data_IF_006722024026
#
_entry.id   IF_006722024026
#
_cell.length_a   1.000
_cell.length_b   1.000
_cell.length_c   1.000
_cell.angle_alpha   90.00
_cell.angle_beta   90.00
_cell.angle_gamma   90.00
#
_symmetry.space_group_name_H-M   'P 1'
#
loop_
_entity.id
_entity.type
_entity.pdbx_description
1 polymer ?
#
# COMPACT_ATOMS: atom_id res chain seq x y z
N UNK A 1 -7.66 37.54 -65.60
CA UNK A 1 -6.49 37.61 -66.26
C UNK A 1 -5.26 37.06 -66.10
N UNK A 2 -4.98 35.76 -66.55
CA UNK A 2 -4.33 35.37 -67.32
C UNK A 2 -3.39 34.60 -66.99
N UNK A 3 -3.32 33.26 -67.13
CA UNK A 3 -2.41 32.61 -68.44
C UNK A 3 -0.99 32.33 -67.82
N UNK A 4 -0.46 31.40 -67.76
CA UNK A 4 -0.32 29.83 -68.62
C UNK A 4 1.32 29.48 -68.67
N UNK A 5 1.06 28.60 -68.37
CA UNK A 5 2.24 27.43 -69.19
C UNK A 5 3.50 27.11 -68.52
N UNK A 6 3.66 25.76 -68.65
CA UNK A 6 4.28 24.62 -69.32
C UNK A 6 5.54 24.80 -70.15
N UNK A 7 6.38 23.63 -70.18
CA UNK A 7 6.90 22.90 -70.95
C UNK A 7 8.26 21.99 -70.34
N UNK A 8 8.13 20.98 -69.36
CA UNK A 8 8.94 19.69 -70.50
C UNK A 8 10.38 19.88 -71.13
N UNK A 9 11.00 18.68 -70.24
CA UNK A 9 12.12 18.18 -71.21
C UNK A 9 12.82 17.10 -70.00
N UNK A 10 12.16 15.95 -70.84
CA UNK A 10 12.80 14.36 -70.29
C UNK A 10 14.20 14.32 -70.62
N UNK A 11 15.35 13.84 -69.94
CA UNK A 11 16.41 13.27 -70.34
C UNK A 11 16.57 12.11 -69.25
N UNK A 12 16.82 11.00 -69.68
CA UNK A 12 17.47 9.76 -69.24
C UNK A 12 18.64 9.28 -69.27
N UNK A 13 19.18 8.90 -68.24
CA UNK A 13 20.50 7.73 -67.76
C UNK A 13 20.30 7.92 -66.48
N UNK A 14 20.42 6.19 -65.92
CA UNK A 14 21.09 4.91 -66.21
C UNK A 14 22.48 5.10 -65.42
N UNK A 15 22.21 3.85 -64.37
CA UNK A 15 23.32 3.17 -63.68
C UNK A 15 24.46 4.08 -62.65
N UNK A 16 23.85 3.59 -61.77
CA UNK A 16 24.45 2.65 -60.69
C UNK A 16 24.23 2.38 -59.39
N UNK A 17 23.48 0.95 -59.28
CA UNK A 17 23.35 0.71 -57.83
C UNK A 17 24.38 0.90 -56.61
N UNK A 18 23.80 1.40 -55.29
CA UNK A 18 24.06 1.20 -54.24
C UNK A 18 23.22 0.94 -53.30
N UNK A 19 23.71 -0.40 -52.58
CA UNK A 19 22.49 -1.10 -51.79
C UNK A 19 22.97 0.16 -50.38
N UNK A 20 22.64 0.76 -49.83
CA UNK A 20 22.44 1.27 -48.95
C UNK A 20 21.53 0.65 -48.05
N UNK A 21 21.88 -0.38 -47.26
CA UNK A 21 21.13 -1.32 -45.58
C UNK A 21 20.99 0.09 -45.19
N UNK A 22 19.60 0.66 -44.95
CA UNK A 22 18.87 1.24 -43.87
C UNK A 22 19.03 0.39 -42.88
N UNK A 23 19.78 0.30 -41.90
CA UNK A 23 19.71 -0.44 -40.67
C UNK A 23 18.45 0.47 -40.15
N UNK A 24 17.28 0.47 -39.67
CA UNK A 24 16.44 0.96 -38.98
C UNK A 24 16.77 0.19 -37.88
N UNK A 25 17.16 1.05 -37.03
CA UNK A 25 17.32 1.67 -35.21
C UNK A 25 16.43 1.20 -34.89
N UNK A 26 15.13 0.63 -34.71
CA UNK A 26 13.73 0.21 -33.76
C UNK A 26 14.84 0.70 -32.31
N UNK A 27 14.56 1.65 -31.93
CA UNK A 27 14.77 2.04 -30.69
C UNK A 27 13.64 1.87 -29.59
N UNK A 28 13.87 0.61 -29.05
CA UNK A 28 13.41 0.42 -28.19
C UNK A 28 13.39 1.01 -27.27
N UNK A 29 12.32 1.98 -27.24
CA UNK A 29 12.16 2.37 -25.65
C UNK A 29 11.98 1.36 -24.89
N UNK A 30 13.22 0.83 -24.40
CA UNK A 30 13.08 0.30 -22.79
C UNK A 30 12.08 1.11 -21.91
N UNK A 31 11.30 0.60 -21.88
CA UNK A 31 10.67 1.20 -20.42
C UNK A 31 11.18 0.52 -18.93
N UNK A 32 11.91 1.58 -18.92
CA UNK A 32 12.43 1.18 -17.66
C UNK A 32 11.36 1.37 -16.46
N UNK A 33 10.33 0.14 -16.32
CA UNK A 33 10.02 0.37 -14.88
C UNK A 33 10.56 0.69 -14.26
N UNK A 34 10.09 1.31 -12.88
CA UNK A 34 11.62 1.89 -11.89
C UNK A 34 11.47 0.53 -10.96
N UNK A 35 12.48 0.16 -11.72
CA UNK A 35 13.65 -1.17 -10.69
C UNK A 35 13.00 -0.78 -8.90
N UNK A 36 12.15 -1.46 -8.45
CA UNK A 36 11.91 -1.72 -6.80
C UNK A 36 12.60 -2.03 -6.03
N UNK A 37 13.18 -0.62 -5.43
CA UNK A 37 14.07 -0.84 -4.93
C UNK A 37 14.16 -1.61 -3.70
N UNK A 38 14.78 -3.04 -3.39
CA UNK A 38 14.55 -3.90 -1.71
C UNK A 38 14.99 -3.14 -0.90
N UNK A 39 13.79 -2.85 0.08
CA UNK A 39 14.18 -2.25 1.18
C UNK A 39 15.72 -3.05 2.47
N UNK A 40 16.02 -2.73 2.96
CA UNK A 40 16.50 -3.61 3.45
C UNK A 40 15.99 -3.84 4.87
N UNK A 41 16.11 -4.81 5.17
CA UNK A 41 15.11 -5.83 6.47
C UNK A 41 16.35 -6.36 7.85
N UNK A 42 17.35 -6.24 7.27
CA UNK A 42 18.80 -6.28 8.65
C UNK A 42 18.85 -4.91 9.66
N UNK A 43 18.27 -3.87 8.92
CA UNK A 43 18.28 -2.48 10.20
C UNK A 43 16.74 -2.53 10.13
N UNK A 44 16.19 -2.61 11.73
CA UNK A 44 14.66 -2.27 12.12
C UNK A 44 14.32 -0.57 11.86
N UNK A 45 15.07 0.24 11.66
CA UNK A 45 14.89 2.01 11.77
C UNK A 45 15.01 2.04 10.00
N UNK A 46 15.65 1.46 9.02
CA UNK A 46 15.87 1.40 7.57
C UNK A 46 14.85 0.73 6.64
N UNK A 47 14.22 -0.49 7.84
CA UNK A 47 13.25 -1.61 6.82
C UNK A 47 11.71 -0.22 7.41
N UNK A 48 11.28 0.63 8.36
CA UNK A 48 10.30 0.90 8.05
C UNK A 48 10.53 2.30 7.55
N UNK A 49 11.44 2.88 7.30
CA UNK A 49 11.60 4.54 6.76
C UNK A 49 11.68 3.97 5.75
N UNK A 50 12.64 3.01 4.83
CA UNK A 50 12.34 2.75 3.41
C UNK A 50 10.44 2.08 2.79
N UNK A 51 10.34 1.35 3.46
CA UNK A 51 8.94 1.02 3.53
C UNK A 51 7.34 2.15 3.33
N UNK A 52 8.36 2.86 4.27
CA UNK A 52 7.52 4.65 4.32
C UNK A 52 7.60 5.36 2.89
N UNK A 53 8.94 5.46 3.04
CA UNK A 53 9.42 6.49 1.80
C UNK A 53 8.93 5.72 -0.04
N UNK A 54 9.17 4.66 -0.41
CA UNK A 54 8.48 4.03 -1.16
C UNK A 54 7.27 3.93 -1.13
N UNK A 55 5.90 3.59 0.15
CA UNK A 55 4.95 3.90 -0.02
C UNK A 55 4.38 5.28 -1.00
N UNK A 56 5.26 6.11 -0.02
CA UNK A 56 4.82 7.75 -0.17
C UNK A 56 5.20 7.93 -1.71
N UNK A 57 6.41 7.37 -2.03
CA UNK A 57 7.08 7.91 -3.89
C UNK A 57 5.92 7.42 -4.36
N UNK A 58 5.52 6.19 -4.14
CA UNK A 58 4.21 5.82 -4.79
C UNK A 58 2.46 6.66 -5.10
N UNK A 59 2.43 6.87 -3.66
CA UNK A 59 1.31 7.88 -3.58
C UNK A 59 1.44 8.95 -4.04
N UNK A 60 2.58 9.94 -4.59
CA UNK A 60 2.53 10.83 -5.42
C UNK A 60 3.08 10.66 -6.67
N UNK A 61 3.16 9.44 -6.79
CA UNK A 61 3.39 9.08 -8.91
C UNK A 61 2.00 9.06 -9.28
N UNK A 62 1.22 8.01 -8.44
CA UNK A 62 -0.14 7.46 -8.68
C UNK A 62 -1.26 8.62 -8.39
N UNK A 63 -1.34 9.60 -7.87
CA UNK A 63 -2.23 10.62 -7.30
C UNK A 63 -3.36 10.44 -7.91
N UNK A 64 -3.41 10.64 -9.24
CA UNK A 64 -4.62 11.25 -10.12
C UNK A 64 -5.23 9.70 -10.40
N UNK A 65 -4.57 8.22 -10.35
CA UNK A 65 -5.34 7.16 -10.80
C UNK A 65 -5.38 6.67 -9.17
N UNK A 66 -5.13 7.03 -8.26
CA UNK A 66 -5.67 7.34 -6.84
C UNK A 66 -7.13 7.73 -6.55
N UNK A 67 -7.05 8.97 -7.39
CA UNK A 67 -8.68 9.53 -7.07
C UNK A 67 -9.39 9.55 -7.91
N UNK A 68 -9.28 8.64 -9.04
CA UNK A 68 -10.04 7.97 -10.07
C UNK A 68 -10.86 7.04 -9.79
N UNK A 69 -9.53 5.61 -8.68
CA UNK A 69 -9.94 4.58 -8.24
C UNK A 69 -9.44 4.17 -7.19
N UNK A 70 -10.02 4.85 -6.00
CA UNK A 70 -9.54 4.68 -4.67
C UNK A 70 -9.19 3.02 -4.54
N UNK A 71 -9.45 2.22 -5.24
CA UNK A 71 -8.97 0.82 -4.88
C UNK A 71 -7.70 0.23 -4.73
N UNK A 72 -6.93 1.12 -5.89
CA UNK A 72 -5.75 1.04 -6.44
C UNK A 72 -4.82 1.15 -4.70
N UNK A 73 -5.36 1.88 -3.67
CA UNK A 73 -4.71 2.09 -2.51
C UNK A 73 -4.21 0.25 -2.00
N UNK A 74 -5.54 -0.16 -1.97
CA UNK A 74 -4.97 -1.92 -1.85
C UNK A 74 -3.84 -2.14 -2.71
N UNK A 75 -3.71 -1.92 -3.41
CA UNK A 75 -2.50 -2.82 -4.35
C UNK A 75 -1.08 -2.20 -4.31
N UNK A 76 -1.18 -0.87 -3.59
CA UNK A 76 -0.38 -0.32 -3.38
C UNK A 76 0.18 -0.71 -2.06
N UNK A 77 -0.93 -0.95 -0.82
CA UNK A 77 0.21 -1.58 0.39
C UNK A 77 0.20 -3.21 0.50
N UNK A 78 -0.54 -3.64 -0.84
CA UNK A 78 -0.16 -5.50 -0.79
C UNK A 78 1.21 -5.37 -1.34
N UNK A 79 2.18 -4.38 -2.09
CA UNK A 79 3.17 -4.62 -2.61
C UNK A 79 4.15 -3.75 -2.14
N UNK A 80 3.81 -2.26 -1.56
CA UNK A 80 5.01 -1.74 -0.68
C UNK A 80 4.95 -1.64 0.45
N UNK A 81 3.74 -2.18 1.26
CA UNK A 81 4.16 -2.71 2.55
C UNK A 81 3.61 -4.06 3.35
N UNK A 82 3.09 -4.91 2.49
CA UNK A 82 2.79 -6.41 3.44
C UNK A 82 3.96 -6.93 3.20
N UNK A 83 5.05 -6.71 2.45
CA UNK A 83 5.77 -7.42 2.66
C UNK A 83 7.08 -7.52 4.02
N UNK A 84 6.51 -6.18 4.29
CA UNK A 84 7.48 -5.83 5.37
C UNK A 84 6.73 -6.21 6.89
N UNK A 85 5.78 -6.60 6.86
CA UNK A 85 4.54 -6.80 7.62
C UNK A 85 4.27 -8.11 8.17
N UNK A 86 4.92 -8.39 9.69
CA UNK A 86 4.70 -9.77 10.12
C UNK A 86 3.41 -10.02 10.34
N UNK A 87 2.41 -10.11 9.00
CA UNK A 87 1.20 -10.23 9.63
C UNK A 87 0.53 -11.73 10.24
N UNK A 88 1.51 -12.93 9.65
CA UNK A 88 1.10 -14.30 10.57
C UNK A 88 1.31 -13.98 11.91
N UNK A 89 2.41 -13.46 12.63
CA UNK A 89 2.46 -13.23 14.16
C UNK A 89 1.60 -12.42 14.57
N UNK A 90 1.15 -11.09 13.88
CA UNK A 90 -0.05 -9.87 14.14
C UNK A 90 -1.50 -11.07 14.31
N UNK A 91 -1.76 -11.78 13.34
CA UNK A 91 -3.17 -12.77 13.34
C UNK A 91 -2.71 -13.59 14.74
N UNK A 92 -1.94 -14.33 15.12
CA UNK A 92 -1.89 -15.28 16.20
C UNK A 92 -2.13 -14.35 17.42
N UNK A 93 -1.52 -13.14 17.74
CA UNK A 93 -1.63 -12.03 18.46
C UNK A 93 -2.90 -11.74 18.82
N UNK A 94 -3.43 -11.71 17.48
CA UNK A 94 -4.80 -11.26 17.70
C UNK A 94 -5.93 -12.54 18.05
N UNK A 95 -5.78 -13.51 18.29
CA UNK A 95 -6.34 -14.95 18.46
C UNK A 95 -5.82 -14.78 19.94
N UNK A 96 -4.83 -14.51 19.96
CA UNK A 96 -4.58 -14.40 21.69
C UNK A 96 -4.57 -15.61 22.63
N UNK A 97 -5.37 -15.63 24.12
CA UNK A 97 -5.73 -16.56 24.50
C UNK A 97 -6.48 -17.65 23.69
N UNK A 98 -7.36 -17.67 23.09
CA UNK A 98 -8.05 -18.31 22.09
C UNK A 98 -7.48 -19.27 21.25
N UNK A 99 -6.56 -19.12 20.98
CA UNK A 99 -5.29 -19.71 20.30
C UNK A 99 -5.26 -21.89 20.56
N UNK A 100 -5.49 -21.71 21.72
CA UNK A 100 -5.51 -23.34 22.12
C UNK A 100 -6.95 -23.64 21.86
N UNK A 101 -8.04 -23.23 21.67
CA UNK A 101 -9.46 -23.85 21.35
C UNK A 101 -9.69 -23.55 19.69
N UNK A 102 -8.65 -23.30 18.83
CA UNK A 102 -8.84 -22.86 17.55
C UNK A 102 -8.24 -24.34 17.12
N UNK A 103 -8.55 -24.98 15.93
CA UNK A 103 -8.00 -25.92 15.05
C UNK A 103 -6.71 -25.14 14.49
N UNK A 104 -5.60 -26.03 13.78
CA UNK A 104 -4.69 -26.20 12.95
C UNK A 104 -5.47 -25.64 11.65
N UNK A 105 -6.86 -26.03 10.94
CA UNK A 105 -7.53 -25.74 9.97
C UNK A 105 -8.12 -24.18 9.87
N UNK A 106 -8.49 -24.32 11.02
CA UNK A 106 -9.33 -22.62 11.12
C UNK A 106 -8.13 -21.65 11.40
N UNK A 107 -6.67 -21.99 12.15
CA UNK A 107 -5.96 -20.71 11.71
C UNK A 107 -5.32 -20.79 10.62
N UNK A 108 -5.20 -21.86 9.87
CA UNK A 108 -5.00 -21.61 8.58
C UNK A 108 -5.73 -20.99 6.83
N UNK A 109 -7.04 -21.32 8.01
CA UNK A 109 -8.02 -20.46 7.05
C UNK A 109 -8.19 -18.61 7.51
N UNK A 110 -7.84 -18.43 8.18
CA UNK A 110 -7.69 -17.22 9.69
C UNK A 110 -7.00 -16.24 8.69
N UNK A 111 -5.11 -16.70 8.77
CA UNK A 111 -4.12 -16.31 8.41
C UNK A 111 -4.42 -15.15 6.98
N UNK A 112 -4.42 -15.94 6.27
CA UNK A 112 -4.54 -15.03 4.99
C UNK A 112 -5.80 -13.82 4.47
N UNK A 113 -6.87 -13.92 5.42
CA UNK A 113 -8.16 -13.13 5.12
C UNK A 113 -7.66 -12.46 5.93
N UNK A 114 -6.76 -12.38 7.27
CA UNK A 114 -6.53 -11.29 8.36
C UNK A 114 -5.39 -10.52 7.17
N UNK A 115 -4.76 -11.06 6.42
CA UNK A 115 -3.77 -10.17 5.42
C UNK A 115 -4.67 -9.33 4.82
N UNK A 116 -5.21 -9.83 3.90
CA UNK A 116 -6.02 -9.28 3.53
C UNK A 116 -7.14 -8.35 3.94
N UNK A 117 -7.49 -8.22 4.53
CA UNK A 117 -8.10 -7.11 6.39
C UNK A 117 -7.20 -6.37 6.87
N UNK A 118 -6.09 -6.52 6.81
CA UNK A 118 -4.85 -5.33 6.85
C UNK A 118 -4.78 -4.32 5.81
N UNK A 119 -4.44 -5.30 4.73
CA UNK A 119 -4.29 -4.34 2.99
C UNK A 119 -5.28 -3.13 3.14
N UNK A 120 -7.01 -3.69 3.34
CA UNK A 120 -8.28 -2.93 3.24
C UNK A 120 -7.90 -1.95 4.60
N UNK A 121 -8.10 -2.39 5.66
CA UNK A 121 -7.29 -0.89 6.85
C UNK A 121 -6.58 -0.30 6.21
N UNK A 122 -5.18 -0.54 6.18
CA UNK A 122 -4.26 0.22 5.49
C UNK A 122 -4.73 1.19 4.54
N UNK A 123 -5.12 0.68 3.43
CA UNK A 123 -5.49 1.03 2.17
C UNK A 123 -6.48 2.96 2.77
N UNK A 124 -7.38 2.02 3.47
CA UNK A 124 -8.42 3.40 3.79
C UNK A 124 -7.67 3.95 5.30
N UNK A 125 -7.12 3.89 5.93
CA UNK A 125 -5.98 4.57 6.26
C UNK A 125 -5.31 5.71 5.28
N UNK A 126 -5.11 5.17 4.18
CA UNK A 126 -4.51 6.05 3.35
C UNK A 126 -5.25 7.01 2.49
N UNK A 127 -6.35 7.07 2.95
CA UNK A 127 -7.32 8.19 2.01
C UNK A 127 -7.09 9.05 2.68
N UNK A 128 -6.71 9.57 4.25
CA UNK A 128 -6.68 10.55 4.91
C UNK A 128 -4.87 11.16 4.72
N UNK A 129 -3.84 10.75 3.62
CA UNK A 129 -2.76 11.13 3.38
C UNK A 129 -3.44 12.54 2.56
N UNK A 130 -2.60 13.58 2.93
CA UNK A 130 -2.55 14.36 2.09
C UNK A 130 -1.28 15.54 2.37
N UNK A 131 -0.22 14.43 2.21
CA UNK A 131 1.43 14.80 1.31
C UNK A 131 2.11 15.71 2.56
N UNK A 132 1.50 14.75 4.23
CA UNK A 132 1.80 15.05 5.01
C UNK A 132 3.52 14.77 5.48
N UNK A 133 4.34 15.50 5.65
CA UNK A 133 5.45 15.07 6.39
C UNK A 133 5.22 14.21 7.46
N UNK A 134 6.51 13.44 7.41
CA UNK A 134 6.72 12.10 8.44
C UNK A 134 8.48 11.95 8.95
N UNK A 135 8.37 12.65 10.20
CA UNK A 135 9.64 12.69 11.00
C UNK A 135 9.84 11.01 11.64
N UNK A 136 11.13 10.86 11.13
CA UNK A 136 11.76 9.48 11.90
C UNK A 136 12.68 9.76 13.21
N UNK A 137 12.43 9.26 13.81
CA UNK A 137 13.20 9.20 15.30
C UNK A 137 14.48 8.98 14.91
N UNK A 138 16.10 9.17 15.56
CA UNK A 138 17.20 9.03 15.41
C UNK A 138 17.28 7.43 15.46
N UNK A 139 18.09 6.51 14.96
CA UNK A 139 18.50 5.48 15.40
C UNK A 139 19.24 5.14 16.48
N UNK A 140 18.42 4.06 17.61
CA UNK A 140 19.26 3.71 18.61
C UNK A 140 19.95 2.15 18.49
N UNK A 141 20.62 1.65 19.10
CA UNK A 141 21.46 0.50 19.21
C UNK A 141 19.79 -0.45 19.81
N UNK A 142 20.25 -1.51 18.50
CA UNK A 142 18.93 -2.62 18.49
C UNK A 142 20.25 -4.24 19.10
N UNK A 143 21.27 -4.00 19.34
CA UNK A 143 22.51 -4.72 19.32
C UNK A 143 21.52 -5.85 20.47
N UNK A 144 21.25 -7.57 19.98
CA UNK A 144 20.97 -7.99 21.03
C UNK A 144 19.14 -7.81 21.19
N UNK A 145 18.74 -7.15 20.66
CA UNK A 145 17.12 -6.38 20.88
C UNK A 145 16.15 -8.24 19.96
N UNK A 146 15.39 -8.72 20.41
CA UNK A 146 14.75 -8.96 19.86
C UNK A 146 12.95 -8.27 19.37
N UNK A 147 12.06 -7.56 19.87
CA UNK A 147 11.76 -6.47 19.40
C UNK A 147 11.98 -5.08 19.44
N UNK A 148 11.94 -4.04 18.57
CA UNK A 148 12.32 -2.43 18.60
C UNK A 148 11.05 -1.82 18.35
N UNK A 149 11.42 -0.35 19.12
CA UNK A 149 9.75 0.52 18.66
C UNK A 149 10.67 1.04 17.33
N UNK A 150 10.21 1.94 16.72
CA UNK A 150 10.80 2.51 15.78
C UNK A 150 9.59 3.55 15.54
N UNK A 151 10.05 4.88 16.27
CA UNK A 151 9.19 6.21 16.42
C UNK A 151 9.19 6.97 15.52
N UNK A 152 7.96 7.23 14.90
CA UNK A 152 7.59 8.58 13.88
C UNK A 152 6.62 9.63 14.04
N UNK A 153 6.72 10.59 13.53
CA UNK A 153 5.75 11.48 14.10
C UNK A 153 4.97 11.97 12.70
N UNK A 154 4.27 12.21 12.89
CA UNK A 154 3.21 12.70 11.21
C UNK A 154 2.98 14.08 11.95
N UNK A 155 3.75 14.97 10.55
CA UNK A 155 3.30 16.68 10.94
C UNK A 155 2.32 17.08 10.21
N UNK A 156 1.21 17.10 11.04
CA UNK A 156 -0.25 18.10 10.68
C UNK A 156 0.11 19.70 10.72
N UNK A 157 -0.34 19.88 9.61
CA UNK A 157 -1.19 21.59 9.69
C UNK A 157 -1.83 22.07 10.40
N UNK A 158 -1.98 22.93 11.42
CA UNK A 158 -2.96 23.20 11.94
C UNK A 158 -4.19 22.81 13.02
N UNK A 159 -3.08 21.34 13.60
CA UNK A 159 -3.47 20.81 14.77
C UNK A 159 -2.21 19.92 15.09
N UNK A 160 -2.40 19.10 16.46
CA UNK A 160 -1.37 18.66 16.68
C UNK A 160 -0.72 17.40 15.76
N UNK A 161 0.71 17.37 16.21
CA UNK A 161 1.01 16.57 15.17
C UNK A 161 0.80 14.69 16.12
N UNK A 162 0.60 13.88 15.01
CA UNK A 162 0.37 12.40 15.24
C UNK A 162 1.78 11.78 15.75
N UNK A 163 2.14 10.93 16.66
CA UNK A 163 3.34 10.29 17.38
C UNK A 163 2.46 8.46 17.13
N UNK A 164 3.62 8.08 16.32
CA UNK A 164 3.39 6.50 15.63
C UNK A 164 5.04 5.65 15.69
N UNK A 165 4.21 4.95 16.71
CA UNK A 165 5.46 3.74 16.95
C UNK A 165 5.29 2.60 16.31
N UNK A 166 6.24 2.15 15.21
CA UNK A 166 5.87 0.84 14.54
C UNK A 166 6.69 -0.34 15.75
N UNK A 167 5.97 -1.28 16.36
CA UNK A 167 6.92 -2.45 16.86
C UNK A 167 6.91 -3.39 15.74
N UNK A 168 8.68 -3.56 15.49
CA UNK A 168 9.30 -4.39 15.00
C UNK A 168 10.01 -5.61 15.46
N UNK A 169 9.66 -6.73 14.91
CA UNK A 169 10.71 -7.84 15.25
C UNK A 169 11.41 -8.30 14.32
N UNK A 170 12.46 -9.36 15.34
CA UNK A 170 13.71 -10.24 14.40
C UNK A 170 13.29 -11.46 14.07
N UNK A 171 12.95 -11.86 13.03
CA UNK A 171 12.87 -13.17 12.71
C UNK A 171 13.89 -14.09 12.66
N UNK A 172 14.60 -15.22 13.48
CA UNK A 172 15.41 -15.69 14.01
C UNK A 172 16.11 -16.18 13.03
N UNK A 173 15.05 -17.44 12.09
CA UNK A 173 15.05 -17.57 10.82
C UNK A 173 15.96 -16.76 9.39
N UNK A 174 15.17 -15.93 9.28
CA UNK A 174 15.70 -15.07 8.26
C UNK A 174 16.85 -13.84 8.54
N UNK A 175 16.79 -13.40 9.75
CA UNK A 175 17.49 -12.65 10.22
C UNK A 175 17.16 -11.05 9.68
N UNK A 176 15.66 -11.02 9.43
CA UNK A 176 15.01 -9.94 8.46
C UNK A 176 14.46 -9.19 9.81
N UNK A 177 14.29 -7.96 10.04
CA UNK A 177 13.05 -7.37 10.85
C UNK A 177 11.28 -7.13 10.02
N UNK A 178 10.86 -7.02 10.87
CA UNK A 178 9.39 -7.23 10.40
C UNK A 178 8.57 -6.51 11.17
N UNK A 179 7.43 -5.40 10.74
CA UNK A 179 6.33 -4.78 12.18
C UNK A 179 5.44 -5.89 12.12
N UNK A 180 4.85 -5.96 13.22
CA UNK A 180 3.56 -6.49 13.53
C UNK A 180 2.85 -6.22 14.48
N UNK A 181 3.46 -4.32 15.07
CA UNK A 181 1.86 -3.69 15.53
C UNK A 181 2.64 -2.02 15.17
N UNK A 182 1.58 -0.96 15.28
CA UNK A 182 1.42 0.05 15.30
C UNK A 182 0.58 0.90 16.44
N UNK A 183 1.44 1.47 17.47
CA UNK A 183 1.41 2.28 18.46
C UNK A 183 0.88 4.04 18.08
N UNK A 184 -0.25 4.59 17.80
CA UNK A 184 -0.81 5.82 17.66
C UNK A 184 -1.76 6.26 18.70
N UNK A 185 -0.65 7.64 19.08
CA UNK A 185 -0.93 8.51 20.08
C UNK A 185 -0.99 7.28 21.83
N UNK A 186 -0.11 6.26 21.92
CA UNK A 186 0.14 5.37 22.72
C UNK A 186 -1.02 4.02 22.82
N UNK A 187 -1.72 4.25 22.16
CA UNK A 187 -2.74 2.84 21.76
C UNK A 187 -2.02 2.02 20.79
N UNK A 188 -2.06 1.12 21.06
CA UNK A 188 -1.60 -0.23 20.36
C UNK A 188 -2.71 -0.50 19.49
N UNK A 189 -2.46 -0.72 18.37
CA UNK A 189 -3.71 -1.20 17.13
C UNK A 189 -4.14 -2.55 17.14
N UNK A 190 -3.05 -3.36 17.22
CA UNK A 190 -3.16 -4.82 17.69
C UNK A 190 -3.74 -4.93 18.68
N UNK A 191 -3.25 -4.53 19.72
CA UNK A 191 -4.11 -5.07 21.16
C UNK A 191 -5.56 -4.50 21.08
N UNK A 192 -5.97 -3.12 20.45
CA UNK A 192 -7.35 -3.02 20.20
C UNK A 192 -8.23 -4.10 19.37
N UNK A 193 -7.31 -4.49 18.39
CA UNK A 193 -7.77 -5.51 17.65
C UNK A 193 -8.38 -7.04 18.24
N UNK A 194 -7.35 -7.19 18.97
CA UNK A 194 -7.11 -8.45 20.28
C UNK A 194 -8.61 -8.46 20.80
N UNK A 195 -8.54 -7.19 21.70
CA UNK A 195 -9.95 -6.98 22.05
C UNK A 195 -11.15 -7.29 21.37
N UNK A 196 -11.37 -6.05 20.30
CA UNK A 196 -12.75 -6.56 19.54
C UNK A 196 -13.03 -7.91 19.22
N UNK A 197 -11.83 -8.32 18.38
CA UNK A 197 -11.91 -9.72 18.00
C UNK A 197 -11.85 -10.68 19.05
N UNK A 198 -11.04 -10.75 19.87
CA UNK A 198 -11.13 -11.82 21.03
C UNK A 198 -12.93 -11.71 21.74
N UNK A 199 -13.69 -11.05 21.69
CA UNK A 199 -14.74 -10.45 22.38
C UNK A 199 -15.32 -11.57 21.44
N UNK A 200 -15.65 -11.36 20.39
CA UNK A 200 -16.37 -12.26 18.99
C UNK A 200 -15.91 -13.61 19.17
N UNK A 201 -14.80 -13.86 18.92
CA UNK A 201 -13.90 -15.29 19.21
C UNK A 201 -14.62 -16.11 19.62
N UNK A 202 -14.49 -15.53 21.23
CA UNK A 202 -15.33 -16.46 22.29
C UNK A 202 -16.83 -16.63 22.45
N UNK A 203 -17.36 -15.94 21.73
CA UNK A 203 -19.05 -15.99 21.46
C UNK A 203 -19.16 -16.51 19.96
N UNK A 204 -18.83 -16.82 19.16
CA UNK A 204 -19.13 -17.10 18.24
C UNK A 204 -17.79 -18.19 16.99
N UNK A 205 -16.93 -17.91 17.95
CA UNK A 205 -15.29 -18.60 16.95
C UNK A 205 -14.97 -18.23 16.42
N UNK A 206 -13.50 -18.78 15.93
CA UNK A 206 -12.67 -17.92 14.95
C UNK A 206 -13.38 -18.41 13.56
N UNK A 207 -13.77 -18.89 12.92
CA UNK A 207 -14.82 -19.22 11.45
C UNK A 207 -15.83 -18.09 11.44
N UNK A 208 -16.09 -17.60 12.17
CA UNK A 208 -17.11 -16.74 12.17
C UNK A 208 -16.12 -15.32 12.07
N UNK A 209 -15.58 -14.88 12.71
CA UNK A 209 -14.58 -14.39 13.16
C UNK A 209 -13.60 -13.73 11.11
N UNK A 210 -13.09 -14.84 10.82
CA UNK A 210 -12.77 -15.21 9.66
C UNK A 210 -14.00 -14.73 8.43
N UNK A 211 -15.12 -14.73 7.90
CA UNK A 211 -15.89 -14.50 7.20
C UNK A 211 -16.23 -13.09 7.55
N UNK A 212 -16.54 -12.68 8.59
CA UNK A 212 -16.70 -11.32 9.39
C UNK A 212 -15.53 -10.15 8.73
N UNK A 213 -13.93 -10.54 8.50
CA UNK A 213 -13.16 -10.03 8.50
C UNK A 213 -13.05 -10.14 6.88
N UNK A 214 -13.29 -11.61 5.94
CA UNK A 214 -12.94 -11.39 4.62
C UNK A 214 -14.26 -10.58 4.01
N UNK A 215 -15.31 -10.40 4.24
CA UNK A 215 -16.62 -9.54 4.32
C UNK A 215 -16.16 -8.10 4.03
N UNK A 216 -15.59 -7.78 4.89
CA UNK A 216 -14.70 -6.26 5.45
C UNK A 216 -13.28 -6.49 4.59
N UNK A 217 -12.92 -7.27 3.88
CA UNK A 217 -11.66 -6.62 3.30
C UNK A 217 -12.06 -6.37 2.10
N UNK A 218 -13.46 -6.98 1.73
CA UNK A 218 -13.91 -6.52 0.00
C UNK A 218 -14.19 -5.79 -0.21
N UNK A 219 -14.49 -4.61 0.73
CA UNK A 219 -15.35 -3.60 0.89
C UNK A 219 -14.32 -2.40 -0.01
N UNK A 220 -15.19 -1.68 -0.99
CA UNK A 220 -14.48 -0.70 -1.72
C UNK A 220 -13.75 0.28 -0.44
N UNK A 221 -12.53 0.80 -1.24
CA UNK A 221 -12.30 2.45 -0.40
C UNK A 221 -12.40 3.50 -0.81
N UNK A 222 -13.01 4.29 0.05
CA UNK A 222 -13.62 5.61 -0.10
C UNK A 222 -13.17 7.10 -0.06
N UNK A 223 -12.50 8.06 -0.19
CA UNK A 223 -12.37 9.25 0.56
C UNK A 223 -13.86 9.34 1.20
N UNK A 224 -13.34 9.75 2.50
CA UNK A 224 -14.25 10.63 3.55
C UNK A 224 -14.95 12.05 3.13
N UNK A 225 -14.28 12.45 2.55
CA UNK A 225 -15.11 13.80 1.91
C UNK A 225 -16.35 13.09 0.78
N UNK A 226 -15.83 12.43 -0.25
CA UNK A 226 -17.21 11.79 -1.09
C UNK A 226 -18.20 11.14 -0.40
N UNK A 227 -17.92 10.37 0.71
CA UNK A 227 -18.87 9.94 1.20
C UNK A 227 -20.09 10.82 1.47
N UNK A 228 -19.50 12.01 2.23
CA UNK A 228 -20.37 12.56 3.27
C UNK A 228 -21.47 13.87 1.47
N UNK A 229 -21.44 14.18 0.87
CA UNK A 229 -21.68 14.51 -0.90
C UNK A 229 -22.66 13.64 -1.14
N UNK A 230 -22.06 11.94 -1.49
CA UNK A 230 -23.68 11.19 -2.05
C UNK A 230 -24.71 11.17 -0.82
N UNK A 231 -24.24 10.92 0.22
CA UNK A 231 -25.74 11.13 1.63
C UNK A 231 -26.54 12.08 1.36
N UNK A 232 -25.92 13.70 1.22
CA UNK A 232 -26.68 14.72 1.02
C UNK A 232 -27.21 15.20 -0.20
N UNK A 233 -26.92 14.35 -1.30
CA UNK A 233 -27.04 14.48 -2.86
C UNK A 233 -28.68 13.64 -2.66
N UNK A 234 -28.56 11.98 -1.73
CA UNK A 234 -29.95 11.32 -1.65
C UNK A 234 -30.72 11.99 -1.27
N UNK A 235 -30.70 12.86 0.00
CA UNK A 235 -31.46 13.38 1.06
C UNK A 235 -32.26 14.75 0.24
N UNK A 236 -31.58 15.15 -0.70
CA UNK A 236 -32.45 16.24 -1.58
C UNK A 236 -33.39 15.93 -2.46
N UNK A 237 -32.62 14.95 -3.20
CA UNK A 237 -33.54 14.28 -3.69
C UNK A 237 -34.94 13.41 -3.66
N UNK A 238 -34.98 13.10 -2.25
CA UNK A 238 -36.51 12.41 -1.52
C UNK A 238 -36.93 13.47 -1.14
N UNK A 239 -36.84 14.78 -0.90
CA UNK A 239 -37.38 15.80 -0.70
C UNK A 239 -38.02 16.70 -2.02
N UNK A 240 -38.17 15.97 -2.99
CA UNK A 240 -38.69 17.11 -4.16
C UNK A 240 -39.36 16.04 -4.87
N UNK A 241 -40.02 14.98 -4.48
CA UNK A 241 -40.72 14.01 -5.02
C UNK A 241 -42.18 13.53 -4.58
#
# INVERSE_FOLDING_TARGET
MSKSNLFFSLVISLLLSNNAIANSEAATELSTEPTRQVVDQSNPYQMVRGAAEQTFKRFAREQQAIQDNPNLLKDIVREELMPYINYKYSAFKVIGKHLRKTTDAERRAFVPVFREYLVSSYAQVFTLYDNQAVEFSPERSFAGKKIVAVNTRIIMVGRDNIDVAFKVRLNKKTKQWQAFDMVAEGISLLDSKQAELGSIIRQKGLPYVTELLKSKSTRNIVFKNRAVKDESSTEKNEQQG
#
